data_IF_410696590240
#
_entry.id   IF_410696590240
#
_cell.length_a   1.000
_cell.length_b   1.000
_cell.length_c   1.000
_cell.angle_alpha   90.00
_cell.angle_beta   90.00
_cell.angle_gamma   90.00
#
_symmetry.space_group_name_H-M   'P 1'
#
loop_
_entity.id
_entity.type
_entity.pdbx_description
1 polymer ?
#
# COMPACT_ATOMS: atom_id res chain seq x y z
N UNK A 1 4.16 -20.69 16.76
CA UNK A 1 3.07 -19.94 16.03
C UNK A 1 3.56 -19.85 14.40
N UNK A 2 3.08 -20.75 13.31
CA UNK A 2 3.43 -20.55 12.01
C UNK A 2 2.18 -19.11 11.40
N UNK A 3 3.63 -18.49 11.38
CA UNK A 3 3.42 -16.94 10.82
C UNK A 3 2.95 -17.20 9.16
N UNK A 4 1.89 -17.29 8.29
CA UNK A 4 1.52 -17.45 7.61
C UNK A 4 2.57 -16.44 6.69
N UNK A 5 3.00 -16.54 5.85
CA UNK A 5 4.27 -15.52 4.72
C UNK A 5 3.53 -14.49 4.19
N UNK A 6 4.17 -13.57 4.20
CA UNK A 6 3.77 -12.16 3.71
C UNK A 6 3.47 -12.46 1.94
N UNK A 7 2.54 -12.14 1.74
CA UNK A 7 2.05 -12.03 0.56
C UNK A 7 2.20 -10.87 -0.28
N UNK A 8 1.88 -10.92 -1.59
CA UNK A 8 2.89 -9.29 -2.29
C UNK A 8 1.42 -9.17 -3.33
N UNK A 9 0.93 -8.09 -3.60
CA UNK A 9 -0.32 -7.22 -4.88
C UNK A 9 0.35 -6.94 -5.69
N UNK A 10 1.57 -6.80 -6.05
CA UNK A 10 2.41 -6.49 -7.00
C UNK A 10 4.17 -7.30 -6.78
N UNK A 11 4.22 -6.90 -8.04
CA UNK A 11 6.03 -7.13 -8.54
C UNK A 11 7.01 -5.52 -8.97
N UNK A 12 7.98 -6.11 -8.77
CA UNK A 12 9.05 -4.97 -9.44
C UNK A 12 9.21 -6.30 -10.93
N UNK A 13 8.74 -5.68 -11.98
CA UNK A 13 8.84 -6.63 -13.43
C UNK A 13 10.31 -6.23 -13.99
N UNK A 14 11.45 -6.81 -13.60
CA UNK A 14 12.31 -6.50 -14.80
C UNK A 14 12.45 -6.18 -16.08
N UNK A 15 11.85 -6.45 -17.23
CA UNK A 15 11.56 -6.70 -18.30
C UNK A 15 11.00 -4.98 -18.77
N UNK A 16 10.13 -4.75 -18.12
CA UNK A 16 9.68 -3.49 -18.01
C UNK A 16 10.02 -2.20 -17.11
N UNK A 17 10.73 -2.61 -16.30
CA UNK A 17 11.15 -1.85 -15.32
C UNK A 17 10.40 -0.74 -14.18
N UNK A 18 8.97 -1.68 -13.98
CA UNK A 18 8.11 -1.32 -12.79
C UNK A 18 7.22 -1.79 -12.26
N UNK A 19 6.62 -1.58 -11.51
CA UNK A 19 5.48 -2.66 -10.57
C UNK A 19 4.51 -3.08 -11.50
N UNK A 20 4.07 -4.14 -11.52
CA UNK A 20 2.96 -4.77 -11.94
C UNK A 20 2.06 -5.40 -10.95
N UNK A 21 0.78 -5.57 -10.86
CA UNK A 21 -0.11 -6.52 -10.29
C UNK A 21 -0.44 -7.84 -10.21
N UNK A 22 -0.53 -8.51 -9.48
CA UNK A 22 -0.73 -10.05 -9.45
C UNK A 22 -2.02 -10.51 -10.54
N UNK A 23 -2.86 -9.00 -10.52
CA UNK A 23 -4.34 -9.31 -11.60
C UNK A 23 -4.01 -9.19 -13.00
N UNK A 24 -2.83 -8.09 -13.21
CA UNK A 24 -2.52 -8.11 -14.58
C UNK A 24 -1.32 -9.62 -15.23
N UNK A 25 -0.36 -10.29 -14.60
CA UNK A 25 -0.21 -11.22 -14.42
C UNK A 25 -0.95 -12.69 -14.44
N UNK A 26 -2.34 -12.56 -14.09
CA UNK A 26 -3.07 -13.59 -13.66
C UNK A 26 -3.94 -13.55 -14.87
N UNK A 27 -4.52 -11.85 -15.64
CA UNK A 27 -4.81 -11.91 -16.77
C UNK A 27 -4.00 -12.62 -18.25
N UNK A 28 -2.46 -11.96 -18.19
CA UNK A 28 -1.45 -12.70 -19.23
C UNK A 28 -1.47 -13.96 -19.38
N UNK A 29 -1.57 -14.77 -18.26
CA UNK A 29 -1.65 -16.21 -18.27
C UNK A 29 -2.40 -16.58 -18.48
N UNK A 30 -3.74 -16.21 -18.09
CA UNK A 30 -5.48 -17.11 -18.85
C UNK A 30 -5.60 -16.34 -20.13
N UNK A 31 -4.87 -15.33 -20.98
CA UNK A 31 -4.53 -15.32 -22.11
C UNK A 31 -3.90 -16.57 -23.41
N UNK A 32 -3.09 -16.56 -22.53
CA UNK A 32 -2.19 -17.87 -23.24
C UNK A 32 -1.16 -18.22 -21.69
N UNK A 33 -1.43 -19.70 -21.60
CA UNK A 33 -0.71 -20.16 -20.37
C UNK A 33 1.09 -19.92 -20.58
N UNK A 34 1.34 -20.09 -21.95
CA UNK A 34 2.81 -19.77 -22.50
C UNK A 34 3.43 -18.56 -21.93
N UNK A 35 2.86 -17.29 -21.39
CA UNK A 35 3.14 -16.39 -20.96
C UNK A 35 3.35 -16.29 -19.32
N UNK A 36 3.80 -17.34 -18.63
CA UNK A 36 4.00 -17.92 -17.50
C UNK A 36 5.58 -17.34 -17.71
N UNK A 37 6.27 -18.09 -18.49
CA UNK A 37 7.52 -17.95 -18.64
C UNK A 37 8.16 -16.63 -18.58
N UNK A 38 7.57 -15.16 -19.34
CA UNK A 38 8.13 -14.13 -19.25
C UNK A 38 8.42 -13.56 -17.73
N UNK A 39 7.19 -14.02 -16.62
CA UNK A 39 7.60 -13.56 -15.60
C UNK A 39 8.17 -14.48 -14.62
N UNK A 40 8.70 -15.89 -14.82
CA UNK A 40 9.78 -16.63 -13.94
C UNK A 40 10.74 -16.27 -13.94
N UNK A 41 11.58 -15.56 -13.24
CA UNK A 41 12.84 -15.50 -12.60
C UNK A 41 12.93 -14.03 -12.61
N UNK A 42 11.64 -13.15 -12.84
CA UNK A 42 11.93 -11.87 -14.06
C UNK A 42 10.77 -10.73 -13.07
N UNK A 43 10.27 -11.44 -11.56
CA UNK A 43 9.58 -10.58 -10.46
C UNK A 43 10.07 -10.75 -9.43
N UNK A 44 10.58 -9.29 -9.23
CA UNK A 44 11.03 -8.93 -7.75
C UNK A 44 10.12 -8.22 -6.66
N UNK A 45 10.70 -8.26 -5.60
CA UNK A 45 9.94 -7.60 -4.76
C UNK A 45 9.34 -5.93 -4.49
N UNK A 46 8.56 -5.32 -5.28
CA UNK A 46 8.19 -4.00 -5.63
C UNK A 46 8.63 -2.60 -4.19
N UNK A 47 9.18 -3.52 -3.10
CA UNK A 47 9.73 -2.58 -2.29
C UNK A 47 11.70 -2.68 -2.67
N UNK A 48 11.93 -3.67 -2.36
CA UNK A 48 13.47 -3.70 -2.64
C UNK A 48 14.05 -4.03 -3.84
N UNK A 49 13.32 -4.16 -4.96
CA UNK A 49 13.71 -4.74 -6.04
C UNK A 49 14.94 -5.55 -6.51
N UNK A 50 15.46 -6.69 -5.16
CA UNK A 50 15.98 -7.64 -4.98
C UNK A 50 15.76 -9.16 -4.82
N UNK A 51 15.04 -9.23 -3.80
CA UNK A 51 14.66 -10.26 -3.73
C UNK A 51 13.42 -11.07 -4.75
N UNK A 52 13.97 -12.40 -4.55
CA UNK A 52 12.90 -12.59 -6.04
C UNK A 52 11.86 -12.72 -5.29
N UNK A 53 10.69 -13.29 -6.57
CA UNK A 53 9.23 -13.79 -6.19
C UNK A 53 8.70 -14.79 -7.36
N UNK A 54 7.70 -15.35 -6.51
CA UNK A 54 7.06 -16.40 -7.48
C UNK A 54 5.77 -16.55 -7.59
N UNK A 55 5.04 -16.36 -9.02
CA UNK A 55 3.87 -16.42 -8.85
C UNK A 55 3.24 -17.33 -8.49
N UNK A 56 2.04 -17.62 -7.25
CA UNK A 56 0.82 -18.86 -7.34
C UNK A 56 -0.49 -18.50 -8.03
N UNK A 57 -0.41 -19.41 -9.44
CA UNK A 57 -1.51 -19.43 -10.04
C UNK A 57 -2.40 -19.71 -8.20
N UNK A 58 -4.24 -19.36 -9.00
CA UNK A 58 -5.48 -19.19 -8.58
C UNK A 58 -5.78 -20.85 -8.52
N UNK A 59 -6.19 -21.28 -7.38
CA UNK A 59 -6.77 -22.43 -7.02
C UNK A 59 -8.42 -22.60 -6.86
N UNK A 60 -9.01 -23.46 -7.13
CA UNK A 60 -10.33 -22.90 -6.67
C UNK A 60 -10.41 -22.90 -4.70
N UNK A 61 -9.65 -22.64 -4.27
CA UNK A 61 -9.44 -22.10 -2.54
C UNK A 61 -8.61 -21.53 -2.36
N UNK A 62 -7.72 -20.90 -3.23
CA UNK A 62 -7.09 -19.78 -3.41
C UNK A 62 -6.78 -19.04 -4.35
N UNK A 63 -6.90 -17.31 -4.04
CA UNK A 63 -6.47 -16.50 -5.36
C UNK A 63 -5.35 -16.30 -5.55
N UNK A 64 -4.95 -16.36 -7.01
CA UNK A 64 -3.56 -15.95 -7.39
C UNK A 64 -2.52 -14.98 -6.60
N UNK A 65 -1.49 -15.39 -6.18
CA UNK A 65 -1.13 -14.51 -5.32
C UNK A 65 0.48 -14.46 -5.66
N UNK A 66 1.49 -13.77 -5.19
CA UNK A 66 3.18 -13.56 -5.33
C UNK A 66 3.66 -14.28 -3.83
N UNK A 67 5.01 -14.68 -3.78
CA UNK A 67 5.55 -14.94 -2.62
C UNK A 67 7.04 -15.26 -2.71
N UNK A 68 7.61 -14.51 -1.90
CA UNK A 68 8.53 -14.35 -1.74
C UNK A 68 9.03 -15.77 -1.81
N UNK A 69 10.79 -15.75 -2.77
CA UNK A 69 11.25 -17.39 -2.51
C UNK A 69 12.19 -17.39 -1.45
N UNK A 70 13.02 -16.74 -1.70
CA UNK A 70 13.39 -16.45 -0.27
C UNK A 70 13.54 -14.96 0.83
N UNK A 71 13.16 -15.58 1.88
CA UNK A 71 12.96 -13.94 2.78
C UNK A 71 14.15 -13.44 3.43
N UNK A 72 15.31 -14.12 3.39
CA UNK A 72 16.49 -13.34 3.60
C UNK A 72 17.22 -12.30 2.69
N UNK A 73 16.47 -12.49 1.29
CA UNK A 73 17.14 -11.61 0.27
C UNK A 73 16.55 -10.29 0.29
N UNK A 74 15.53 -10.22 1.51
CA UNK A 74 15.44 -8.98 1.65
C UNK A 74 15.80 -7.75 2.86
N UNK A 75 16.58 -7.27 2.03
CA UNK A 75 17.39 -6.25 3.08
C UNK A 75 16.62 -5.07 3.14
N UNK A 76 16.68 -4.24 3.97
CA UNK A 76 16.17 -2.87 4.41
C UNK A 76 14.87 -2.84 4.06
N UNK A 77 14.37 -4.24 3.92
CA UNK A 77 12.87 -3.99 3.45
C UNK A 77 11.67 -4.72 4.15
N UNK A 78 10.07 -3.99 4.45
CA UNK A 78 8.93 -3.83 5.51
C UNK A 78 8.45 -5.62 5.21
N UNK A 79 8.97 -6.41 4.08
CA UNK A 79 8.70 -7.92 3.63
C UNK A 79 9.53 -8.70 4.95
N UNK A 80 10.82 -8.32 5.35
CA UNK A 80 11.72 -9.27 6.16
C UNK A 80 11.13 -9.26 7.31
N UNK A 81 10.84 -7.93 8.02
CA UNK A 81 9.97 -7.52 9.59
C UNK A 81 8.66 -8.29 10.18
N UNK A 82 8.34 -8.54 11.08
CA UNK A 82 7.02 -9.04 11.51
C UNK A 82 6.02 -7.97 11.24
N UNK A 83 5.12 -8.02 10.88
CA UNK A 83 4.04 -6.56 11.43
C UNK A 83 3.79 -6.25 12.61
N UNK A 84 3.27 -4.97 12.77
CA UNK A 84 3.32 -4.10 13.93
C UNK A 84 1.84 -4.46 13.98
N UNK A 85 1.58 -4.53 15.42
CA UNK A 85 -0.06 -4.73 16.09
C UNK A 85 -0.71 -3.53 15.87
N UNK A 86 -1.98 -3.31 15.89
CA UNK A 86 -2.62 -2.36 15.99
C UNK A 86 -2.18 -1.22 17.10
N UNK A 87 -2.04 -1.63 18.29
CA UNK A 87 -2.12 -0.97 19.46
C UNK A 87 -0.58 0.15 19.35
N UNK A 88 0.51 -0.90 18.72
CA UNK A 88 1.77 -0.16 18.16
C UNK A 88 2.02 0.71 17.24
N UNK A 89 0.82 0.47 15.99
CA UNK A 89 1.06 1.52 15.26
C UNK A 89 0.40 2.94 15.43
N UNK A 90 -0.77 2.53 16.86
CA UNK A 90 -1.39 3.83 17.25
C UNK A 90 -0.59 4.39 18.06
N UNK A 91 0.43 3.72 19.17
CA UNK A 91 1.16 4.21 19.98
C UNK A 91 2.20 5.57 19.13
N UNK A 92 2.50 4.67 18.24
CA UNK A 92 3.67 5.64 17.04
C UNK A 92 2.79 6.55 16.26
N UNK A 93 1.68 6.11 16.28
CA UNK A 93 1.40 7.98 15.36
C UNK A 93 1.19 8.91 16.64
N UNK A 94 0.63 8.40 17.75
CA UNK A 94 0.27 9.43 18.90
C UNK A 94 1.40 10.50 19.23
N UNK A 95 2.63 9.49 19.34
CA UNK A 95 4.05 10.65 19.07
C UNK A 95 4.51 11.32 18.60
N UNK A 96 4.04 11.30 16.74
CA UNK A 96 4.74 12.20 15.83
C UNK A 96 3.67 13.45 16.13
N UNK A 97 4.41 14.49 15.54
CA UNK A 97 3.46 16.02 15.12
C UNK A 97 2.88 15.52 13.98
N UNK A 98 2.09 16.96 13.66
CA UNK A 98 1.24 17.15 12.67
C UNK A 98 2.42 16.67 11.55
N UNK A 99 3.59 17.44 11.84
CA UNK A 99 4.53 17.76 10.53
C UNK A 99 5.27 16.54 10.34
N UNK A 100 5.70 15.93 11.21
CA UNK A 100 5.94 14.44 10.96
C UNK A 100 5.14 13.52 10.66
N UNK A 101 3.81 13.43 10.39
CA UNK A 101 2.26 12.44 9.38
C UNK A 101 2.63 12.99 8.52
N UNK A 102 2.84 14.29 8.17
CA UNK A 102 2.91 14.93 6.71
C UNK A 102 3.78 14.15 6.06
N UNK A 103 5.09 14.37 6.74
CA UNK A 103 6.43 13.73 6.34
C UNK A 103 6.80 12.74 5.93
N UNK A 104 5.46 11.77 6.91
CA UNK A 104 5.57 10.07 6.83
C UNK A 104 5.03 9.96 5.44
N UNK A 105 4.15 10.16 5.43
CA UNK A 105 3.14 9.95 3.83
C UNK A 105 3.67 10.38 2.76
N UNK A 106 4.31 11.60 2.99
CA UNK A 106 5.08 12.28 1.47
C UNK A 106 6.51 10.90 1.25
N UNK A 107 6.67 10.24 2.45
CA UNK A 107 7.79 9.41 2.16
C UNK A 107 7.06 7.82 1.43
N UNK A 108 5.88 7.14 2.80
CA UNK A 108 5.32 6.38 1.73
C UNK A 108 4.73 6.66 0.36
N UNK A 109 4.58 7.70 0.01
CA UNK A 109 3.51 7.69 -0.81
C UNK A 109 5.03 8.20 -2.31
N UNK A 110 6.10 8.52 -2.23
CA UNK A 110 7.04 8.48 -2.92
C UNK A 110 7.74 6.87 -3.58
N UNK A 111 7.50 6.35 -1.97
CA UNK A 111 8.15 4.99 -2.14
C UNK A 111 6.47 3.79 -2.28
N UNK A 112 5.83 4.43 -2.64
CA UNK A 112 4.71 3.27 -2.85
C UNK A 112 3.88 3.38 -4.28
N UNK A 113 4.18 4.71 -4.30
CA UNK A 113 3.30 5.42 -5.75
C UNK A 113 4.37 6.19 -7.17
N UNK A 114 5.73 6.50 -6.53
CA UNK A 114 6.61 7.29 -7.44
C UNK A 114 7.51 6.65 -7.85
N UNK A 115 7.74 5.23 -6.99
CA UNK A 115 9.23 4.84 -7.69
C UNK A 115 9.45 4.37 -9.20
N UNK A 116 8.44 5.01 -10.26
CA UNK A 116 9.10 4.85 -11.41
C UNK A 116 9.81 5.79 -12.08
N UNK A 117 11.00 5.24 -11.82
CA UNK A 117 11.84 6.46 -12.37
C UNK A 117 13.01 6.47 -11.40
N UNK A 118 13.62 5.58 -10.85
CA UNK A 118 14.75 5.90 -10.62
C UNK A 118 15.54 4.87 -10.72
N UNK A 119 16.39 5.11 -12.52
CA UNK A 119 17.28 4.80 -13.36
C UNK A 119 18.74 5.31 -12.55
N UNK A 120 18.67 4.88 -11.29
CA UNK A 120 20.22 5.22 -10.22
C UNK A 120 21.46 3.84 -10.73
N UNK A 121 21.80 4.19 -11.59
CA UNK A 121 23.06 3.73 -11.73
C UNK A 121 24.09 4.49 -10.60
N UNK A 122 23.75 5.36 -10.07
CA UNK A 122 24.44 5.80 -8.78
C UNK A 122 23.81 5.26 -7.88
N UNK A 123 24.69 4.74 -6.92
CA UNK A 123 24.69 4.01 -5.79
C UNK A 123 23.74 3.67 -4.62
N UNK A 124 23.57 2.50 -4.23
CA UNK A 124 22.53 2.36 -3.29
C UNK A 124 22.39 3.23 -2.16
N UNK A 125 22.13 4.36 -1.98
CA UNK A 125 21.88 5.11 -0.53
C UNK A 125 22.11 4.10 0.20
N UNK A 126 22.53 3.88 1.52
CA UNK A 126 22.45 3.20 2.36
C UNK A 126 21.05 3.31 3.24
N UNK A 127 20.04 2.75 2.13
CA UNK A 127 18.68 2.54 3.01
C UNK A 127 19.13 2.28 4.04
N UNK A 128 18.81 2.67 5.21
CA UNK A 128 18.71 2.19 6.79
C UNK A 128 17.34 1.53 7.27
N UNK A 129 17.41 1.04 7.87
CA UNK A 129 15.70 0.38 8.13
C UNK A 129 15.05 1.71 9.06
N UNK A 130 16.01 2.86 9.41
CA UNK A 130 15.48 4.29 9.82
C UNK A 130 14.70 4.58 8.44
N UNK A 131 15.30 4.78 7.59
CA UNK A 131 14.89 5.67 6.55
C UNK A 131 13.86 4.96 5.74
N UNK A 132 13.07 3.47 6.00
CA UNK A 132 12.18 2.64 5.57
C UNK A 132 10.53 3.28 6.09
N UNK A 133 10.11 4.36 4.75
CA UNK A 133 8.88 4.86 5.96
C UNK A 133 7.65 3.33 6.10
N UNK A 134 7.57 2.23 5.87
CA UNK A 134 7.00 1.02 6.32
C UNK A 134 7.20 0.73 7.79
N UNK A 135 8.29 1.31 8.40
CA UNK A 135 8.60 0.40 9.50
C UNK A 135 8.64 1.52 10.83
N UNK A 136 8.08 1.15 11.32
CA UNK A 136 8.07 1.52 13.32
C UNK A 136 9.40 0.83 14.13
N UNK A 137 9.99 1.93 14.93
CA UNK A 137 10.45 1.14 15.75
C UNK A 137 9.26 0.81 16.88
N UNK A 138 9.20 -0.14 17.76
CA UNK A 138 9.07 -0.70 18.87
C UNK A 138 9.95 -1.17 19.86
N UNK A 139 9.82 -0.57 20.88
CA UNK A 139 10.52 -1.12 22.19
C UNK A 139 9.93 -2.60 22.13
N UNK A 140 10.74 -3.60 22.73
CA UNK A 140 10.16 -4.81 23.16
C UNK A 140 10.15 -4.88 24.79
N UNK A 141 9.95 -6.08 25.47
CA UNK A 141 9.81 -6.18 27.17
C UNK A 141 11.10 -5.66 27.70
N UNK A 142 12.43 -6.11 27.23
CA UNK A 142 13.67 -5.41 27.49
C UNK A 142 14.25 -4.43 27.28
N UNK A 143 13.65 -3.14 26.64
CA UNK A 143 14.15 -1.63 25.80
C UNK A 143 15.17 -2.41 25.00
N UNK A 144 14.80 -3.10 23.77
CA UNK A 144 15.40 -3.26 23.09
C UNK A 144 15.08 -2.95 21.92
N UNK A 145 14.82 -2.04 20.83
CA UNK A 145 13.73 -1.58 19.88
C UNK A 145 14.33 -2.41 18.96
N UNK A 146 12.67 -3.01 17.97
CA UNK A 146 12.86 -4.03 16.86
C UNK A 146 11.89 -3.09 16.11
N UNK A 147 12.46 -3.63 14.97
CA UNK A 147 11.45 -2.87 14.06
C UNK A 147 10.84 -3.89 13.46
N UNK A 148 9.23 -3.14 13.35
CA UNK A 148 7.90 -3.77 13.10
C UNK A 148 7.38 -3.05 11.99
N UNK A 149 6.95 -4.03 10.73
CA UNK A 149 6.24 -3.69 9.88
C UNK A 149 5.07 -2.61 9.33
N UNK A 150 4.48 -1.66 8.92
CA UNK A 150 2.98 -1.47 9.22
C UNK A 150 2.69 -2.56 8.17
N UNK A 151 1.22 -2.73 7.89
CA UNK A 151 0.61 -3.44 6.75
C UNK A 151 0.67 -2.58 5.85
N UNK A 152 0.22 -2.75 4.11
CA UNK A 152 0.05 -2.41 3.23
C UNK A 152 -1.04 -2.94 2.32
N UNK A 153 -1.83 -2.22 1.51
CA UNK A 153 -2.83 -2.65 0.40
C UNK A 153 -3.02 -1.47 -0.57
N UNK A 154 -3.23 -2.41 -2.27
CA UNK A 154 -3.00 -1.35 -2.71
C UNK A 154 -4.70 -1.32 -3.25
N UNK A 155 -5.24 -0.24 -3.34
CA UNK A 155 -6.78 0.47 -4.06
C UNK A 155 -6.85 -0.49 -4.91
N UNK A 156 -6.30 -0.43 -5.94
CA UNK A 156 -6.25 -0.99 -7.38
C UNK A 156 -6.75 -2.99 -6.74
N UNK A 157 -6.14 -3.60 -5.62
CA UNK A 157 -6.02 -4.65 -4.95
C UNK A 157 -7.34 -5.31 -5.04
N UNK A 158 -7.21 -6.44 -4.17
CA UNK A 158 -8.70 -7.08 -2.96
C UNK A 158 -8.51 -6.07 -1.68
N UNK A 159 -9.91 -5.53 -1.21
CA UNK A 159 -9.80 -4.88 -0.18
C UNK A 159 -9.57 -6.63 1.11
N UNK A 160 -9.17 -7.29 0.94
CA UNK A 160 -9.48 -8.41 2.27
C UNK A 160 -8.54 -8.21 3.08
N UNK A 161 -8.72 -7.66 4.41
CA UNK A 161 -7.94 -7.06 4.97
C UNK A 161 -8.70 -7.76 6.55
N UNK A 162 -7.54 -8.12 7.47
CA UNK A 162 -7.99 -7.58 9.09
C UNK A 162 -8.47 -6.51 9.31
N UNK A 163 -10.22 -6.62 9.39
CA UNK A 163 -10.93 -5.73 10.06
C UNK A 163 -10.78 -4.75 11.30
N UNK A 164 -9.56 -5.53 11.97
CA UNK A 164 -9.26 -4.76 13.45
C UNK A 164 -7.81 -4.37 13.48
N UNK A 165 -7.39 -4.03 12.36
CA UNK A 165 -5.78 -3.76 12.29
C UNK A 165 -5.45 -2.20 11.27
N UNK A 166 -4.81 -1.64 11.48
CA UNK A 166 -4.35 -0.87 10.59
C UNK A 166 -3.59 -0.65 9.79
N UNK A 167 -3.83 -0.29 8.29
CA UNK A 167 -3.36 -0.40 6.76
C UNK A 167 -2.95 1.00 6.43
N UNK A 168 -1.94 0.94 5.54
CA UNK A 168 -1.32 1.80 4.66
C UNK A 168 -2.29 1.28 3.48
N UNK A 169 -3.18 2.05 2.76
CA UNK A 169 -3.95 1.70 1.42
C UNK A 169 -3.16 3.04 0.34
N UNK A 170 -2.76 2.56 -0.37
CA UNK A 170 -2.25 3.22 -1.69
C UNK A 170 -2.59 3.01 -2.99
N UNK A 171 -2.35 4.12 -3.81
CA UNK A 171 -2.93 3.67 -5.76
C UNK A 171 -2.80 4.76 -6.25
N UNK A 172 -2.92 4.63 -7.37
CA UNK A 172 -3.37 5.85 -8.51
C UNK A 172 -5.13 5.67 -8.56
N UNK A 173 -5.80 6.55 -8.44
CA UNK A 173 -7.37 7.00 -7.95
C UNK A 173 -8.21 8.40 -8.63
N UNK A 174 -9.32 7.94 -9.17
CA UNK A 174 -9.77 9.52 -9.15
C UNK A 174 -10.97 9.61 -7.96
N UNK A 175 -11.13 11.09 -7.79
CA UNK A 175 -11.12 11.33 -6.18
C UNK A 175 -12.95 12.29 -6.25
N UNK A 176 -13.75 11.93 -6.06
CA UNK A 176 -15.06 12.61 -5.33
C UNK A 176 -15.42 13.03 -4.60
N UNK A 177 -15.89 14.43 -3.95
CA UNK A 177 -16.19 15.05 -3.01
C UNK A 177 -17.56 15.44 -2.65
N UNK A 178 -17.85 15.33 -1.62
CA UNK A 178 -19.70 15.43 -0.99
C UNK A 178 -19.38 16.30 0.26
N UNK A 179 -20.09 17.37 0.15
CA UNK A 179 -20.00 18.19 1.12
C UNK A 179 -21.03 17.35 2.20
N UNK A 180 -21.51 17.09 3.19
CA UNK A 180 -22.15 16.98 3.95
C UNK A 180 -22.60 17.51 5.46
N UNK A 181 -23.91 17.60 5.53
CA UNK A 181 -24.14 18.52 7.44
C UNK A 181 -24.59 17.16 8.06
N UNK A 182 -23.41 16.99 9.35
CA UNK A 182 -23.92 16.14 10.43
C UNK A 182 -24.64 16.92 11.16
N UNK A 183 -24.43 16.01 12.65
CA UNK A 183 -24.86 16.15 13.74
C UNK A 183 -24.01 17.55 14.33
N UNK A 184 -22.84 17.43 14.27
CA UNK A 184 -21.26 18.02 14.93
C UNK A 184 -21.12 19.22 14.18
N UNK A 185 -21.82 19.46 12.87
CA UNK A 185 -21.34 20.40 12.01
C UNK A 185 -21.08 19.47 10.41
N UNK A 186 -20.40 20.66 10.07
CA UNK A 186 -19.67 20.10 7.98
C UNK A 186 -18.98 19.36 8.06
N UNK A 187 -19.24 18.67 6.98
CA UNK A 187 -17.22 17.79 6.91
C UNK A 187 -17.76 16.82 5.87
N UNK A 188 -16.36 16.27 5.15
CA UNK A 188 -16.76 16.12 3.62
C UNK A 188 -16.55 14.89 3.34
N UNK A 189 -16.95 14.47 2.55
CA UNK A 189 -17.00 12.74 1.82
C UNK A 189 -16.06 12.78 0.80
N UNK A 190 -15.10 12.09 0.48
CA UNK A 190 -14.52 11.68 -0.35
C UNK A 190 -13.93 10.13 -0.88
N UNK A 191 -14.68 10.19 -2.17
CA UNK A 191 -14.98 9.26 -2.85
C UNK A 191 -13.57 8.88 -3.59
N UNK A 192 -13.11 7.48 -3.54
CA UNK A 192 -11.89 7.37 -3.77
C UNK A 192 -12.40 6.17 -5.09
N UNK A 193 -12.31 6.43 -6.27
CA UNK A 193 -12.25 5.86 -7.11
C UNK A 193 -11.21 4.84 -7.98
N UNK A 194 -11.42 3.33 -8.18
CA UNK A 194 -10.32 2.92 -9.31
C UNK A 194 -10.41 2.48 -10.27
N UNK A 195 -9.58 2.66 -11.25
CA UNK A 195 -10.01 2.14 -12.71
C UNK A 195 -10.17 0.37 -12.60
N UNK A 196 -11.59 -0.05 -13.51
CA UNK A 196 -11.72 -1.28 -13.80
C UNK A 196 -10.84 -1.94 -14.77
N UNK A 197 -10.95 -3.18 -15.06
CA UNK A 197 -10.74 -4.05 -16.38
C UNK A 197 -11.08 -3.11 -17.44
N UNK A 198 -12.14 -2.48 -17.66
CA UNK A 198 -12.83 -2.35 -18.86
C UNK A 198 -12.53 -0.60 -19.31
N UNK A 199 -11.58 -0.21 -18.18
CA UNK A 199 -11.02 1.23 -18.36
C UNK A 199 -12.31 2.66 -17.53
N UNK A 200 -13.22 1.37 -16.74
CA UNK A 200 -13.91 2.65 -15.86
C UNK A 200 -13.96 2.95 -14.60
N UNK A 201 -13.97 3.92 -14.57
CA UNK A 201 -13.99 4.29 -12.87
C UNK A 201 -15.13 4.02 -11.70
N UNK A 202 -14.87 3.16 -10.81
CA UNK A 202 -15.91 2.49 -9.87
C UNK A 202 -14.97 2.86 -8.33
N UNK A 203 -16.17 3.78 -7.39
CA UNK A 203 -16.08 4.00 -6.18
C UNK A 203 -15.85 2.65 -5.50
N UNK A 204 -14.00 2.16 -4.92
CA UNK A 204 -13.89 1.20 -4.29
C UNK A 204 -13.93 1.74 -2.69
N UNK A 205 -13.95 2.72 -2.39
CA UNK A 205 -13.90 3.24 -0.86
C UNK A 205 -13.98 4.62 -0.78
N UNK A 206 -14.56 5.16 0.62
CA UNK A 206 -14.56 5.99 1.36
C UNK A 206 -13.93 6.70 2.60
N UNK A 207 -12.97 8.38 2.57
CA UNK A 207 -12.95 8.78 3.72
C UNK A 207 -13.65 10.14 4.34
N UNK A 208 -13.96 10.04 5.41
CA UNK A 208 -14.76 11.34 5.62
C UNK A 208 -13.52 12.15 6.68
N UNK A 209 -13.24 13.44 6.35
CA UNK A 209 -12.48 14.35 6.73
C UNK A 209 -13.43 15.71 7.37
N UNK A 210 -12.56 16.22 8.24
CA UNK A 210 -13.29 17.86 8.23
C UNK A 210 -12.76 18.96 7.49
N UNK A 211 -11.06 18.38 6.26
CA UNK A 211 -10.56 19.04 5.58
C UNK A 211 -11.51 19.32 4.68
N UNK A 212 -11.41 20.56 3.85
CA UNK A 212 -11.56 20.92 2.68
C UNK A 212 -11.39 20.31 1.34
N UNK A 213 -12.22 19.30 0.84
CA UNK A 213 -11.72 19.55 -0.33
C UNK A 213 -12.76 19.44 -1.91
N UNK A 214 -12.79 20.99 -1.32
CA UNK A 214 -13.43 21.71 -2.64
C UNK A 214 -13.04 21.50 -3.69
N UNK A 215 -11.82 22.22 -3.98
CA UNK A 215 -10.71 22.42 -4.74
C UNK A 215 -10.34 20.86 -5.51
N UNK A 216 -10.78 19.70 -5.25
CA UNK A 216 -10.40 18.53 -5.99
C UNK A 216 -11.24 18.55 -7.77
N UNK A 217 -10.05 18.54 -8.65
CA UNK A 217 -10.51 18.16 -9.74
C UNK A 217 -11.10 16.60 -10.30
N UNK A 218 -12.62 16.07 -10.12
CA UNK A 218 -12.89 15.18 -10.57
C UNK A 218 -12.55 14.26 -11.26
N UNK A 219 -12.18 15.38 -12.59
CA UNK A 219 -11.55 14.73 -13.95
C UNK A 219 -10.40 14.14 -13.77
N UNK A 220 -9.25 14.38 -12.91
CA UNK A 220 -8.19 13.85 -12.78
C UNK A 220 -7.53 12.74 -12.21
N UNK A 221 -6.62 12.09 -12.27
CA UNK A 221 -6.04 11.08 -11.65
C UNK A 221 -4.97 11.81 -10.14
N UNK A 222 -5.06 11.09 -9.82
CA UNK A 222 -4.25 11.36 -8.08
C UNK A 222 -3.13 9.88 -7.81
N UNK A 223 -2.26 10.08 -7.37
CA UNK A 223 -1.87 9.00 -6.07
C UNK A 223 -2.08 9.75 -4.73
N UNK A 224 -2.43 8.52 -4.34
CA UNK A 224 -3.04 8.29 -3.21
C UNK A 224 -2.82 7.62 -1.67
N UNK A 225 -2.13 7.90 -0.79
CA UNK A 225 -2.09 7.37 0.42
C UNK A 225 -3.10 7.07 1.40
N UNK A 226 -3.40 6.83 2.09
CA UNK A 226 -4.40 6.96 3.80
C UNK A 226 -3.74 6.13 4.65
N UNK A 227 -3.30 6.26 5.67
CA UNK A 227 -3.60 5.32 7.07
C UNK A 227 -4.47 5.51 7.71
N UNK A 228 -5.73 3.98 7.94
CA UNK A 228 -6.54 3.80 8.28
C UNK A 228 -7.42 2.39 8.88
N UNK A 229 -8.22 2.04 9.30
CA UNK A 229 -9.14 1.06 9.47
C UNK A 229 -10.15 1.13 8.48
N UNK A 230 -9.95 -0.08 7.72
CA UNK A 230 -11.18 -0.19 6.53
C UNK A 230 -12.36 -1.17 7.44
N UNK A 231 -13.87 -0.42 7.24
CA UNK A 231 -14.96 -0.26 7.63
C UNK A 231 -15.39 -1.66 6.41
N UNK A 232 -15.25 -2.75 6.43
CA UNK A 232 -15.82 -3.46 5.16
C UNK A 232 -17.05 -3.07 4.85
N UNK A 233 -18.22 -3.37 6.14
CA UNK A 233 -19.49 -3.05 5.81
C UNK A 233 -20.03 -1.73 4.88
N UNK A 234 -19.53 -0.91 5.25
CA UNK A 234 -19.45 0.51 4.64
C UNK A 234 -18.62 1.43 3.51
N UNK A 235 -17.20 0.16 3.27
CA UNK A 235 -16.32 0.68 2.56
C UNK A 235 -15.78 1.98 2.86
N UNK A 236 -15.47 1.93 3.98
CA UNK A 236 -14.99 2.98 4.23
C UNK A 236 -13.30 3.18 5.48
N UNK A 237 -12.72 3.81 4.59
CA UNK A 237 -11.44 3.67 5.78
C UNK A 237 -11.64 4.87 6.71
N UNK A 238 -11.89 4.55 7.90
CA UNK A 238 -11.42 5.19 9.33
C UNK A 238 -10.52 5.99 9.34
N UNK A 239 -9.90 6.91 9.29
CA UNK A 239 -8.67 7.68 9.95
C UNK A 239 -8.64 7.85 11.09
N UNK A 240 -7.06 7.21 11.34
CA UNK A 240 -6.83 7.45 12.92
C UNK A 240 -6.46 8.49 13.17
N UNK A 241 -5.30 9.34 12.57
CA UNK A 241 -5.95 11.15 12.83
C UNK A 241 -5.98 11.53 11.66
N UNK A 242 -6.88 13.01 12.02
CA UNK A 242 -7.40 13.58 10.63
C UNK A 242 -6.60 14.02 9.54
N UNK A 243 -5.13 13.68 9.77
CA UNK A 243 -4.08 14.27 8.46
C UNK A 243 -3.40 12.97 8.51
N UNK A 244 -4.16 11.58 8.41
CA UNK A 244 -3.20 10.46 7.88
C UNK A 244 -3.85 10.32 6.68
N UNK A 245 -3.75 10.92 5.94
CA UNK A 245 -3.62 10.48 4.14
C UNK A 245 -2.99 11.86 3.67
N UNK A 246 -2.72 11.31 2.21
CA UNK A 246 -2.17 12.36 1.12
C UNK A 246 -2.55 12.06 -0.35
N UNK A 247 -3.20 13.20 -1.11
CA UNK A 247 -3.21 12.88 -2.27
C UNK A 247 -1.99 13.90 -3.05
N UNK A 248 -1.86 13.34 -4.44
CA UNK A 248 -1.31 14.36 -5.65
C UNK A 248 -1.70 13.90 -6.92
N UNK A 249 -1.65 14.89 -7.69
CA UNK A 249 -2.33 15.31 -9.12
C UNK A 249 -0.99 14.18 -10.12
N UNK A 250 -1.25 13.53 -10.73
CA UNK A 250 -0.12 12.66 -11.45
C UNK A 250 -0.34 13.88 -13.01
#
# INVERSE_FOLDING_TARGET
MNKTPKTFEECYFLTSRSNISVKKIEYDISENRENISKYQENIFCPECQHARLSFVSKTSKRKAHLRAINKYEHQNCSYFYEYATREQIIKYLNELTDEQIKDKMNAIMNMLCKRDMVSSLDKPQEISNDTNPMLIKSADNNSNYLYKAIRRKSLQGWLEVDSDQLYIFYGKVKLNTKKIMGKNGEFYVMNICVENRHGSWNKKVSISSNEDFSNIDESKIYRMVVIGKLDTQYMKINLYRKNSFKYEMI
#
